data_IF_622968184382
#
_entry.id   IF_622968184382
#
_cell.length_a   1.000
_cell.length_b   1.000
_cell.length_c   1.000
_cell.angle_alpha   90.00
_cell.angle_beta   90.00
_cell.angle_gamma   90.00
#
_symmetry.space_group_name_H-M   'P 1'
#
loop_
_entity.id
_entity.type
_entity.pdbx_description
1 polymer ?
#
# COMPACT_ATOMS: atom_id res chain seq x y z
N UNK A 1 -23.95 3.70 7.35
CA UNK A 1 -23.08 2.26 7.07
C UNK A 1 -22.36 2.46 5.71
N UNK A 2 -21.17 1.34 5.03
CA UNK A 2 -20.88 1.36 4.09
C UNK A 2 -19.54 2.46 3.94
N UNK A 3 -19.19 2.54 2.74
CA UNK A 3 -17.39 3.58 2.56
C UNK A 3 -18.02 4.79 3.17
N UNK A 4 -19.16 5.16 3.67
CA UNK A 4 -19.89 6.72 4.15
C UNK A 4 -19.31 6.37 5.55
N UNK A 5 -19.92 5.38 5.99
CA UNK A 5 -19.21 4.90 7.52
C UNK A 5 -18.06 4.63 8.05
N UNK A 6 -17.12 4.40 7.22
CA UNK A 6 -15.50 4.02 6.81
C UNK A 6 -15.13 5.66 7.19
N UNK A 7 -15.89 5.99 6.36
CA UNK A 7 -15.16 7.59 6.17
C UNK A 7 -15.23 8.40 7.69
N UNK A 8 -16.53 8.54 8.03
CA UNK A 8 -16.69 9.15 9.29
C UNK A 8 -16.27 8.45 10.73
N UNK A 9 -15.97 7.83 10.37
CA UNK A 9 -15.21 6.74 11.69
C UNK A 9 -13.99 7.35 11.40
N UNK A 10 -13.06 6.99 10.82
CA UNK A 10 -11.88 7.39 10.29
C UNK A 10 -11.49 8.94 10.77
N UNK A 11 -12.42 10.12 10.24
CA UNK A 11 -12.75 11.47 10.40
C UNK A 11 -12.75 11.53 11.80
N UNK A 12 -13.65 10.71 12.61
CA UNK A 12 -13.74 10.87 14.30
C UNK A 12 -12.95 10.25 15.05
N UNK A 13 -11.79 9.39 14.59
CA UNK A 13 -11.15 8.68 15.52
C UNK A 13 -9.95 9.91 15.72
N UNK A 14 -9.65 9.74 17.58
CA UNK A 14 -7.85 10.15 17.26
C UNK A 14 -7.13 9.57 17.24
N UNK A 15 -6.98 8.42 16.88
CA UNK A 15 -6.21 7.47 16.38
C UNK A 15 -5.23 8.22 15.04
N UNK A 16 -3.92 8.41 15.19
CA UNK A 16 -3.01 9.00 14.45
C UNK A 16 -2.60 8.13 12.87
N UNK A 17 -2.72 6.70 13.55
CA UNK A 17 -2.76 5.59 11.99
C UNK A 17 -3.72 5.13 11.85
N UNK A 18 -4.48 4.98 10.44
CA UNK A 18 -4.83 4.09 9.78
C UNK A 18 -4.85 2.89 9.07
N UNK A 19 -4.91 1.57 9.55
CA UNK A 19 -4.75 0.58 8.40
C UNK A 19 -5.81 0.30 7.66
N UNK A 20 -5.47 0.30 6.77
CA UNK A 20 -6.02 0.37 5.48
C UNK A 20 -6.10 -1.42 4.81
N UNK A 21 -6.68 -2.36 4.96
CA UNK A 21 -6.80 -3.28 4.79
C UNK A 21 -8.09 -4.06 3.80
N UNK A 22 -8.91 -2.54 3.11
CA UNK A 22 -9.92 -2.52 2.80
C UNK A 22 -9.47 -3.41 1.05
N UNK A 23 -10.36 -4.30 0.50
CA UNK A 23 -9.95 -4.86 -1.04
C UNK A 23 -10.17 -4.15 -2.33
N UNK A 24 -9.35 -4.30 -3.11
CA UNK A 24 -9.55 -3.70 -4.56
C UNK A 24 -9.76 -1.84 -4.24
N UNK A 25 -10.06 -1.55 -5.35
CA UNK A 25 -10.11 0.24 -5.17
C UNK A 25 -11.34 0.78 -4.14
N UNK A 26 -11.85 0.17 -3.50
CA UNK A 26 -12.80 1.12 -2.21
C UNK A 26 -11.70 1.36 -1.29
N UNK A 27 -10.86 0.97 -1.41
CA UNK A 27 -9.76 1.67 -0.08
C UNK A 27 -9.06 3.36 -0.70
N UNK A 28 -9.35 3.47 -1.65
CA UNK A 28 -9.35 5.02 -2.41
C UNK A 28 -9.35 5.93 -1.22
N UNK A 29 -10.66 5.64 -1.32
CA UNK A 29 -11.37 7.36 -0.82
C UNK A 29 -11.17 7.26 0.92
N UNK A 30 -11.34 5.89 1.66
CA UNK A 30 -11.17 6.01 2.81
C UNK A 30 -9.27 6.55 3.14
N UNK A 31 -8.38 5.96 2.17
CA UNK A 31 -6.54 6.72 2.02
C UNK A 31 -6.79 8.22 2.33
N UNK A 32 -7.90 8.79 1.73
CA UNK A 32 -7.53 10.17 1.23
C UNK A 32 -8.22 10.74 2.60
N UNK A 33 -9.47 10.28 3.41
CA UNK A 33 -9.97 11.13 4.31
C UNK A 33 -9.00 10.68 5.48
N UNK A 34 -8.27 10.02 5.63
CA UNK A 34 -7.22 9.57 6.59
C UNK A 34 -5.90 10.92 6.46
N UNK A 35 -5.69 10.72 5.14
CA UNK A 35 -4.56 11.85 4.74
C UNK A 35 -5.04 13.63 5.06
N UNK A 36 -6.57 13.51 4.70
CA UNK A 36 -7.15 15.20 5.19
C UNK A 36 -7.14 15.23 6.88
N UNK A 37 -7.24 14.25 7.54
CA UNK A 37 -6.97 14.47 9.05
C UNK A 37 -5.94 13.74 9.75
N UNK A 38 -4.80 14.10 8.64
CA UNK A 38 -3.22 14.24 9.01
C UNK A 38 -3.03 12.77 10.02
N UNK A 39 -3.81 12.13 9.06
CA UNK A 39 -3.31 10.59 9.78
C UNK A 39 -2.50 9.44 8.93
N UNK A 40 -1.51 9.08 9.44
CA UNK A 40 -0.82 8.18 8.48
C UNK A 40 -1.48 6.90 8.00
N UNK A 41 -1.25 6.30 7.25
CA UNK A 41 -1.62 5.26 6.56
C UNK A 41 -0.87 3.94 6.13
N UNK A 42 -1.46 2.78 7.36
CA UNK A 42 -0.91 1.83 7.11
C UNK A 42 -1.59 0.88 5.60
N UNK A 43 -0.91 0.72 4.73
CA UNK A 43 -1.36 0.05 3.42
C UNK A 43 -1.11 -1.33 3.41
N UNK A 44 -2.41 -2.10 3.71
CA UNK A 44 -1.95 -3.83 3.51
C UNK A 44 -2.93 -4.51 2.35
N UNK A 45 -3.18 -3.13 1.47
CA UNK A 45 -3.84 -3.75 -0.08
C UNK A 45 -2.45 -2.70 -0.95
N UNK A 46 -2.84 -3.39 -2.28
CA UNK A 46 -1.74 -3.14 -3.19
C UNK A 46 -2.26 -1.90 -4.20
N UNK A 47 -4.09 -2.61 -4.20
CA UNK A 47 -4.83 -1.94 -5.62
C UNK A 47 -4.96 -0.61 -5.58
N UNK A 48 -5.40 -0.17 -4.65
CA UNK A 48 -5.21 1.48 -4.30
C UNK A 48 -3.94 2.13 -4.95
N UNK A 49 -2.42 1.58 -4.59
CA UNK A 49 -1.50 2.43 -4.93
C UNK A 49 -0.85 2.15 -6.77
N UNK A 50 -1.67 0.79 -6.97
CA UNK A 50 -1.68 0.35 -8.24
C UNK A 50 -2.68 0.99 -8.93
N UNK A 51 -3.75 1.41 -8.73
CA UNK A 51 -4.47 2.16 -9.35
C UNK A 51 -4.93 3.62 -9.35
N UNK A 52 -3.80 4.05 -8.34
CA UNK A 52 -4.07 5.58 -8.19
C UNK A 52 -3.00 6.32 -7.29
N UNK A 53 -1.91 5.16 -7.26
CA UNK A 53 -0.18 5.26 -6.73
C UNK A 53 0.05 7.12 -7.06
N UNK A 54 0.65 7.72 -7.99
CA UNK A 54 0.82 8.95 -8.44
C UNK A 54 0.31 9.65 -7.56
N UNK A 55 -1.29 9.78 -7.94
CA UNK A 55 -2.33 11.00 -7.03
C UNK A 55 -2.22 10.33 -5.80
N UNK A 56 -2.08 9.36 -4.58
CA UNK A 56 -2.02 9.58 -3.50
C UNK A 56 -1.07 9.18 -2.97
N UNK A 57 0.43 9.58 -3.47
CA UNK A 57 1.89 9.26 -2.99
C UNK A 57 1.69 10.94 -3.42
N UNK A 58 1.44 11.61 -4.63
CA UNK A 58 1.30 13.58 -4.38
C UNK A 58 1.08 14.09 -2.71
N UNK A 59 -0.74 13.63 -3.09
CA UNK A 59 -1.18 13.97 -1.77
C UNK A 59 -0.74 13.76 -0.31
N UNK A 60 -0.35 12.50 -0.15
CA UNK A 60 0.13 11.97 1.43
C UNK A 60 1.78 13.32 1.38
N UNK A 61 1.85 13.38 0.26
CA UNK A 61 3.50 14.76 0.73
C UNK A 61 2.83 16.04 0.42
N UNK A 62 1.83 16.20 0.08
CA UNK A 62 1.17 17.53 0.56
C UNK A 62 0.11 17.45 2.17
N UNK A 63 -0.27 16.91 2.24
CA UNK A 63 -0.67 16.53 3.65
C UNK A 63 0.41 16.42 4.68
N UNK A 64 1.15 15.66 4.28
CA UNK A 64 2.99 15.45 5.64
C UNK A 64 2.59 14.69 5.78
N UNK A 65 1.25 13.20 5.72
CA UNK A 65 1.48 11.96 5.74
C UNK A 65 2.04 11.34 5.75
N UNK A 66 2.58 10.21 6.06
CA UNK A 66 3.10 8.87 6.08
C UNK A 66 2.48 7.88 4.60
N UNK A 67 2.60 6.74 4.08
CA UNK A 67 1.90 5.70 3.53
C UNK A 67 3.39 5.05 3.83
N UNK A 68 2.74 3.68 4.68
CA UNK A 68 3.55 2.24 5.30
C UNK A 68 3.08 1.62 4.63
N UNK A 69 4.27 0.53 3.98
CA UNK A 69 3.70 0.03 3.81
C UNK A 69 3.98 -1.50 4.49
N UNK A 70 2.26 -2.21 4.13
CA UNK A 70 2.24 -3.69 4.94
C UNK A 70 2.40 -4.82 4.26
N UNK A 71 2.19 -4.95 3.24
CA UNK A 71 2.42 -5.82 2.00
C UNK A 71 3.83 -6.51 2.35
N UNK A 72 4.23 -7.72 2.14
CA UNK A 72 5.15 -8.20 3.11
C UNK A 72 6.43 -7.67 2.10
N UNK A 73 6.77 -7.91 1.04
CA UNK A 73 7.52 -7.12 -0.13
C UNK A 73 7.97 -5.84 -0.08
N UNK A 74 6.92 -5.05 -0.18
CA UNK A 74 7.19 -3.78 0.24
C UNK A 74 7.17 -3.30 1.88
N UNK A 75 7.10 -3.63 2.52
CA UNK A 75 7.82 -3.95 4.11
C UNK A 75 8.86 -4.53 4.15
N UNK A 76 9.39 -5.55 3.53
CA UNK A 76 11.02 -5.64 3.66
C UNK A 76 11.69 -5.01 2.79
N UNK A 77 11.27 -4.32 1.46
CA UNK A 77 12.26 -3.29 1.33
C UNK A 77 12.20 -2.17 1.89
N UNK A 78 11.18 -1.73 2.37
CA UNK A 78 10.75 -0.57 3.58
C UNK A 78 12.12 -0.67 4.48
N UNK A 79 12.01 -1.91 5.35
CA UNK A 79 12.68 -2.43 6.43
C UNK A 79 14.49 -2.12 5.76
N UNK A 80 14.48 -2.67 4.74
CA UNK A 80 16.24 -2.74 4.68
C UNK A 80 16.77 -1.36 4.00
N UNK A 81 15.88 -0.28 3.48
CA UNK A 81 15.98 1.16 3.25
C UNK A 81 16.46 2.00 4.41
N UNK A 82 16.83 1.35 5.89
CA UNK A 82 16.79 2.21 7.31
C UNK A 82 17.49 3.33 7.18
N UNK A 83 16.33 4.41 7.24
CA UNK A 83 16.68 5.90 7.72
C UNK A 83 17.73 6.51 8.10
N UNK A 84 18.89 6.11 7.20
CA UNK A 84 19.85 7.66 7.03
C UNK A 84 20.19 8.00 5.42
N UNK A 85 19.87 6.94 4.60
CA UNK A 85 20.35 7.50 3.28
C UNK A 85 19.08 6.86 2.56
N UNK A 86 17.97 7.41 2.72
CA UNK A 86 16.63 7.08 1.94
C UNK A 86 16.40 7.89 0.28
N UNK A 87 18.28 7.94 0.22
CA UNK A 87 18.12 8.73 -1.27
C UNK A 87 17.76 7.64 -2.30
N UNK A 88 17.39 7.95 -3.26
CA UNK A 88 16.84 6.70 -4.82
C UNK A 88 18.63 6.42 -5.39
N UNK A 89 19.52 7.44 -5.17
CA UNK A 89 20.62 7.59 -5.87
C UNK A 89 21.72 6.13 -5.05
N UNK A 90 20.96 5.64 -4.07
CA UNK A 90 22.22 4.62 -3.09
C UNK A 90 21.30 3.41 -3.79
N UNK A 91 20.32 3.36 -4.52
CA UNK A 91 19.76 1.98 -4.67
C UNK A 91 20.52 1.59 -6.03
N UNK A 92 21.08 0.53 -6.19
CA UNK A 92 21.58 0.09 -7.49
C UNK A 92 20.07 -1.09 -7.97
N UNK A 93 19.62 -1.76 -7.49
CA UNK A 93 18.66 -2.64 -7.82
C UNK A 93 17.82 -3.40 -6.75
N UNK A 94 16.37 -3.49 -6.84
CA UNK A 94 15.52 -4.04 -5.48
C UNK A 94 15.50 -5.49 -6.38
N UNK A 95 14.98 -6.50 -5.33
CA UNK A 95 14.68 -8.00 -5.38
C UNK A 95 13.59 -8.07 -5.12
N UNK A 96 12.17 -7.87 -5.97
CA UNK A 96 11.19 -8.65 -5.85
C UNK A 96 10.94 -9.96 -5.44
N UNK A 97 11.14 -10.79 -4.08
CA UNK A 97 10.47 -12.25 -3.91
C UNK A 97 9.09 -12.53 -4.64
N UNK A 98 8.67 -13.51 -5.23
CA UNK A 98 8.06 -14.35 -5.54
C UNK A 98 7.53 -15.53 -4.67
N UNK A 99 6.85 -16.52 -4.32
CA UNK A 99 6.81 -17.96 -3.98
C UNK A 99 6.83 -18.75 -5.10
N UNK A 100 6.55 -18.44 -6.43
CA UNK A 100 6.03 -18.75 -7.74
C UNK A 100 4.51 -19.29 -7.83
N UNK A 101 4.14 -19.54 -6.83
CA UNK A 101 2.00 -19.94 -6.92
C UNK A 101 2.38 -21.44 -6.65
N UNK A 102 1.26 -22.07 -7.24
CA UNK A 102 0.88 -23.12 -7.28
C UNK A 102 1.52 -23.79 -9.00
N UNK A 103 1.31 -23.19 -9.83
CA UNK A 103 1.65 -23.23 -11.01
C UNK A 103 3.13 -23.27 -11.11
N UNK A 104 4.12 -23.01 -10.39
CA UNK A 104 5.60 -23.06 -10.63
C UNK A 104 6.11 -24.25 -11.03
N UNK A 105 6.98 -24.32 -12.07
CA UNK A 105 7.50 -25.70 -13.04
C UNK A 105 6.39 -26.13 -13.44
N UNK A 106 5.19 -25.57 -14.07
CA UNK A 106 4.23 -26.05 -14.76
C UNK A 106 4.72 -25.45 -16.45
N UNK A 107 4.30 -26.89 -17.33
CA UNK A 107 4.79 -26.25 -18.78
C UNK A 107 3.12 -25.48 -19.50
N UNK A 108 3.27 -24.95 -20.36
CA UNK A 108 2.37 -23.98 -21.14
C UNK A 108 0.68 -24.89 -21.33
N UNK A 109 1.19 -26.51 -21.82
CA UNK A 109 0.19 -27.22 -21.88
C UNK A 109 -1.21 -27.62 -21.14
N UNK A 110 -0.31 -27.68 -19.34
CA UNK A 110 -0.22 -28.05 -18.15
C UNK A 110 -1.27 -26.86 -17.76
N UNK A 111 -0.85 -25.40 -18.03
CA UNK A 111 -1.61 -24.20 -17.38
C UNK A 111 -2.56 -24.22 -18.15
N UNK A 112 -3.45 -24.30 -19.91
CA UNK A 112 -3.88 -24.18 -20.39
C UNK A 112 -5.38 -24.85 -19.60
N UNK A 113 -4.96 -25.98 -19.49
CA UNK A 113 -6.47 -26.86 -18.80
C UNK A 113 -6.59 -27.02 -16.80
N UNK A 114 -6.08 -25.44 -16.74
CA UNK A 114 -6.77 -25.14 -15.05
C UNK A 114 -7.89 -24.11 -15.46
#
# INVERSE_FOLDING_TARGET
>A
VGNDGICEMISRSVSPLVVNALLGRCGIRPTLVAMEHKKNVAMANKEPIVAAGDFLLKRAKEEGVMIIPVDSEHSAIFQCLDTAHNHPRFIRRLILTASGGPFFGKNREDLVSI
#
